data_IF_191213190851
#
_entry.id   IF_191213190851
#
_cell.length_a   1.000
_cell.length_b   1.000
_cell.length_c   1.000
_cell.angle_alpha   90.00
_cell.angle_beta   90.00
_cell.angle_gamma   90.00
#
_symmetry.space_group_name_H-M   'P 1'
#
loop_
_entity.id
_entity.type
_entity.pdbx_description
1 polymer ?
#
# COMPACT_ATOMS: atom_id res chain seq x y z
N UNK A 1 -7.12 -27.15 -55.88
CA UNK A 1 -7.13 -27.48 -54.31
C UNK A 1 -5.78 -26.91 -53.52
N UNK A 2 -5.89 -26.30 -53.43
CA UNK A 2 -4.45 -25.07 -52.42
C UNK A 2 -4.72 -25.33 -51.02
N UNK A 3 -4.36 -25.79 -50.85
CA UNK A 3 -4.36 -26.01 -48.70
C UNK A 3 -3.38 -25.13 -48.22
N UNK A 4 -4.26 -23.85 -47.88
CA UNK A 4 -3.13 -22.94 -46.73
C UNK A 4 -3.35 -23.31 -45.46
N UNK A 5 -1.50 -23.22 -45.56
CA UNK A 5 -1.30 -23.93 -44.11
C UNK A 5 -1.22 -22.85 -42.97
N UNK A 6 -2.15 -22.80 -41.66
CA UNK A 6 -2.14 -21.97 -41.20
C UNK A 6 -0.68 -21.59 -39.93
N UNK A 7 0.02 -21.47 -39.86
CA UNK A 7 1.32 -21.44 -39.06
C UNK A 7 0.05 -20.49 -37.59
N UNK A 8 0.21 -21.00 -36.45
CA UNK A 8 0.05 -20.11 -34.91
C UNK A 8 1.24 -20.07 -34.89
N UNK A 9 1.58 -19.07 -34.63
CA UNK A 9 2.74 -18.15 -33.75
C UNK A 9 2.41 -18.67 -32.86
N UNK A 10 3.12 -19.26 -31.82
CA UNK A 10 2.78 -19.26 -30.07
C UNK A 10 3.21 -18.01 -29.79
N UNK A 11 3.23 -17.00 -29.37
CA UNK A 11 3.68 -15.96 -28.58
C UNK A 11 4.26 -16.53 -27.14
N UNK A 12 5.39 -17.08 -27.15
CA UNK A 12 5.66 -17.85 -25.86
C UNK A 12 6.60 -16.59 -25.34
N UNK A 13 6.09 -15.68 -24.25
CA UNK A 13 5.82 -14.63 -23.14
C UNK A 13 6.81 -15.02 -22.86
N UNK A 14 7.71 -14.62 -22.29
CA UNK A 14 9.20 -14.88 -21.45
C UNK A 14 9.02 -14.51 -20.12
N UNK A 15 8.98 -15.84 -19.47
CA UNK A 15 8.72 -16.05 -18.18
C UNK A 15 9.51 -14.90 -16.70
N UNK A 16 8.81 -13.79 -17.05
CA UNK A 16 9.32 -13.22 -15.64
C UNK A 16 9.89 -13.22 -14.76
N UNK A 17 11.15 -13.39 -14.20
CA UNK A 17 12.02 -14.12 -13.04
C UNK A 17 11.72 -13.01 -11.47
N UNK A 18 11.56 -13.42 -10.27
CA UNK A 18 10.98 -12.84 -9.66
C UNK A 18 11.90 -11.40 -9.43
N UNK A 19 11.50 -10.55 -8.52
CA UNK A 19 13.34 -9.51 -8.51
C UNK A 19 12.73 -9.37 -6.95
N UNK A 20 14.03 -9.22 -6.35
CA UNK A 20 13.80 -8.61 -4.97
C UNK A 20 14.45 -7.39 -5.34
N UNK A 21 13.30 -6.42 -4.38
CA UNK A 21 14.07 -5.05 -4.36
C UNK A 21 14.73 -4.25 -3.69
N UNK A 22 15.82 -3.96 -3.29
CA UNK A 22 16.17 -3.47 -2.26
C UNK A 22 15.51 -2.41 -1.54
N UNK A 23 15.53 -2.54 -0.35
CA UNK A 23 14.62 -2.26 1.19
C UNK A 23 15.40 -1.80 2.11
N UNK A 24 14.88 -0.79 2.56
CA UNK A 24 14.89 -0.25 3.74
C UNK A 24 13.36 -0.76 4.52
N UNK A 25 13.58 -1.35 6.25
CA UNK A 25 12.25 -1.42 6.55
C UNK A 25 12.41 -0.36 8.11
N UNK A 26 11.65 0.79 7.70
CA UNK A 26 11.87 1.76 9.41
C UNK A 26 11.02 2.08 9.79
N UNK A 27 10.47 2.03 11.13
CA UNK A 27 9.52 2.11 11.95
C UNK A 27 7.98 1.80 11.28
N UNK A 28 8.04 0.22 10.82
CA UNK A 28 6.63 -1.02 10.12
C UNK A 28 6.50 -0.14 8.74
N UNK A 29 7.39 0.81 8.15
CA UNK A 29 7.43 1.31 6.37
C UNK A 29 8.18 0.71 5.61
N UNK A 30 8.02 -0.07 4.32
CA UNK A 30 8.99 -0.57 3.51
C UNK A 30 9.11 1.04 3.04
N UNK A 31 10.48 1.13 2.56
CA UNK A 31 10.87 1.83 1.86
C UNK A 31 12.11 0.94 0.27
N UNK A 32 11.64 1.11 -0.83
CA UNK A 32 12.62 0.87 -1.52
C UNK A 32 13.97 1.64 -1.67
N UNK A 33 15.19 0.89 -2.01
CA UNK A 33 16.16 1.76 -1.49
C UNK A 33 16.73 1.24 -3.37
N UNK A 34 16.13 1.81 -4.54
CA UNK A 34 17.21 1.47 -5.64
C UNK A 34 18.93 2.42 -5.76
N UNK A 35 19.53 2.27 -6.43
CA UNK A 35 20.69 3.05 -6.50
C UNK A 35 20.98 3.57 -7.83
N UNK A 36 20.78 4.46 -8.45
CA UNK A 36 21.40 5.29 -9.44
C UNK A 36 22.55 4.55 -10.03
N UNK A 37 22.98 4.42 -11.45
CA UNK A 37 24.31 4.27 -12.05
C UNK A 37 25.54 5.43 -11.68
N UNK A 38 24.76 6.14 -10.93
CA UNK A 38 26.24 7.45 -10.33
C UNK A 38 26.47 7.35 -8.94
N UNK A 39 25.98 6.25 -8.38
CA UNK A 39 25.82 5.50 -7.00
C UNK A 39 25.00 6.34 -5.77
N UNK A 40 24.04 6.83 -6.36
CA UNK A 40 23.13 7.90 -5.51
C UNK A 40 22.27 6.69 -4.91
N UNK A 41 21.97 6.33 -3.76
CA UNK A 41 20.68 5.15 -3.01
C UNK A 41 19.79 6.19 -2.95
N UNK A 42 18.45 6.26 -3.38
CA UNK A 42 17.12 7.02 -2.95
C UNK A 42 16.10 6.42 -1.86
N UNK A 43 15.55 6.79 -1.49
CA UNK A 43 14.21 6.10 -0.63
C UNK A 43 13.36 6.44 -0.99
N UNK A 44 12.31 5.30 -1.33
CA UNK A 44 10.92 5.90 -2.12
C UNK A 44 10.12 5.13 -1.21
N UNK A 45 9.02 5.43 -0.69
CA UNK A 45 7.80 4.68 0.18
C UNK A 45 7.28 4.11 -0.78
N UNK A 46 7.16 2.44 0.12
CA UNK A 46 6.03 1.65 -0.82
C UNK A 46 4.87 1.72 -0.47
N UNK A 47 3.54 2.23 -1.20
CA UNK A 47 2.56 2.58 -0.23
C UNK A 47 1.49 2.49 -1.12
N UNK A 48 0.34 1.54 -0.66
CA UNK A 48 -0.29 1.02 -1.45
C UNK A 48 -1.62 1.71 -1.17
N UNK A 49 -1.12 2.46 -0.41
CA UNK A 49 -2.87 3.50 -0.32
C UNK A 49 -2.90 4.36 -0.80
N UNK A 50 -1.88 4.63 -1.56
CA UNK A 50 -1.31 6.54 -2.19
C UNK A 50 -0.65 6.45 -3.03
N UNK A 51 -0.53 7.41 -3.60
CA UNK A 51 0.48 7.90 -5.73
C UNK A 51 -0.65 7.65 -6.25
N UNK A 52 -0.71 8.51 -7.22
CA UNK A 52 -1.09 8.65 -8.28
C UNK A 52 -1.48 7.85 -9.70
N UNK A 53 -1.69 7.92 -10.65
CA UNK A 53 -2.24 7.12 -11.92
C UNK A 53 -1.30 7.36 -12.87
N UNK A 54 -1.59 6.22 -13.97
CA UNK A 54 -0.67 6.06 -14.97
C UNK A 54 0.28 4.75 -14.52
N UNK A 55 0.42 3.52 -14.14
CA UNK A 55 1.53 2.78 -13.55
C UNK A 55 2.94 3.43 -13.27
N UNK A 56 2.93 4.83 -12.99
CA UNK A 56 4.50 5.25 -12.76
C UNK A 56 4.64 5.29 -11.22
N UNK A 57 5.59 5.60 -10.61
CA UNK A 57 6.00 5.87 -9.77
C UNK A 57 6.44 7.84 -9.50
N UNK A 58 6.32 8.05 -8.34
CA UNK A 58 6.86 9.71 -8.79
C UNK A 58 7.81 10.07 -7.32
N UNK A 59 8.97 11.29 -7.63
CA UNK A 59 9.74 11.92 -6.89
C UNK A 59 9.63 12.75 -6.77
N UNK A 60 10.38 13.55 -5.59
CA UNK A 60 9.94 14.86 -4.73
C UNK A 60 10.95 15.86 -5.86
N UNK A 61 10.23 17.04 -6.17
CA UNK A 61 11.10 18.38 -6.79
C UNK A 61 12.69 18.20 -6.27
N UNK A 62 12.53 18.65 -4.97
CA UNK A 62 14.08 18.17 -4.77
C UNK A 62 14.92 17.30 -4.72
N UNK A 63 14.72 15.58 -4.80
CA UNK A 63 14.70 14.62 -6.09
C UNK A 63 15.04 14.59 -7.15
N UNK A 64 13.98 15.04 -7.91
CA UNK A 64 14.56 15.26 -9.38
C UNK A 64 15.37 16.42 -9.64
N UNK A 65 15.47 17.71 -8.73
CA UNK A 65 16.78 18.49 -8.87
C UNK A 65 18.23 17.84 -7.82
N UNK A 66 17.99 17.42 -7.32
CA UNK A 66 19.18 16.54 -6.59
C UNK A 66 20.21 15.74 -7.84
N UNK A 67 19.18 14.87 -8.38
CA UNK A 67 19.53 14.16 -9.48
C UNK A 67 19.77 14.61 -10.67
N UNK A 68 20.00 15.61 -10.78
CA UNK A 68 20.05 16.74 -12.48
C UNK A 68 19.11 16.11 -13.22
N UNK A 69 17.45 15.31 -12.78
CA UNK A 69 16.74 14.90 -14.15
C UNK A 69 16.40 15.92 -15.49
N UNK A 70 16.39 15.81 -16.31
CA UNK A 70 15.79 16.32 -17.49
C UNK A 70 13.98 16.09 -17.48
N UNK A 71 13.12 17.51 -17.56
CA UNK A 71 12.04 17.77 -17.84
C UNK A 71 11.87 16.42 -19.42
N UNK A 72 10.73 15.69 -19.06
CA UNK A 72 10.19 14.94 -20.24
C UNK A 72 8.59 15.24 -20.25
N UNK A 73 8.75 15.07 -21.88
CA UNK A 73 7.08 15.24 -21.83
C UNK A 73 6.03 13.67 -21.49
N UNK A 74 4.81 14.08 -21.04
CA UNK A 74 4.03 12.57 -20.66
C UNK A 74 2.51 13.17 -20.48
N UNK A 75 1.64 12.74 -20.92
CA UNK A 75 0.09 13.42 -20.98
C UNK A 75 -0.15 11.69 -20.44
N UNK A 76 -1.28 12.11 -19.52
CA UNK A 76 -2.10 11.25 -19.47
C UNK A 76 -3.37 11.61 -19.08
N UNK A 77 -4.23 10.71 -19.79
CA UNK A 77 -5.98 11.43 -20.72
C UNK A 77 -5.65 12.57 -21.34
N UNK A 78 -4.80 12.95 -22.14
CA UNK A 78 -4.74 13.48 -22.96
C UNK A 78 -4.16 15.25 -22.03
N UNK A 79 -4.17 15.28 -21.10
CA UNK A 79 -3.51 16.37 -19.88
C UNK A 79 -2.41 16.33 -19.55
N UNK A 80 -1.15 17.19 -20.12
CA UNK A 80 0.27 17.76 -19.64
C UNK A 80 0.72 16.95 -17.94
N UNK A 81 1.46 16.13 -17.71
CA UNK A 81 1.48 16.16 -16.39
C UNK A 81 3.20 16.70 -16.64
N UNK A 82 3.45 16.64 -14.90
CA UNK A 82 4.93 16.83 -14.77
C UNK A 82 5.79 15.50 -14.56
N UNK A 83 7.02 15.60 -15.21
CA UNK A 83 7.47 14.31 -15.27
C UNK A 83 8.88 14.39 -15.84
N UNK A 84 9.26 13.80 -15.27
CA UNK A 84 11.09 13.74 -15.62
C UNK A 84 11.87 12.47 -16.39
N UNK A 85 12.53 11.86 -17.32
CA UNK A 85 13.45 11.19 -17.59
C UNK A 85 13.79 10.05 -16.14
N UNK A 86 13.37 9.14 -16.27
CA UNK A 86 13.89 8.19 -15.34
C UNK A 86 15.21 7.83 -14.85
N UNK A 87 15.86 7.68 -14.20
CA UNK A 87 17.34 7.58 -13.81
C UNK A 87 17.51 6.17 -13.83
N UNK A 88 18.84 6.49 -14.60
CA UNK A 88 19.41 4.80 -15.10
C UNK A 88 19.64 3.92 -13.58
N UNK A 89 19.38 2.86 -13.53
CA UNK A 89 19.69 2.08 -11.90
C UNK A 89 20.76 1.51 -12.23
N UNK A 90 21.85 0.98 -11.69
CA UNK A 90 22.44 -0.30 -11.22
C UNK A 90 21.67 -1.65 -11.67
N UNK A 91 22.22 -2.31 -12.04
CA UNK A 91 21.23 -3.47 -12.82
C UNK A 91 20.78 -4.75 -11.30
N UNK A 92 21.74 -4.39 -10.15
CA UNK A 92 21.25 -5.33 -9.19
C UNK A 92 20.27 -4.78 -7.64
N UNK A 93 20.69 -3.53 -8.00
CA UNK A 93 19.33 -2.46 -7.60
C UNK A 93 18.60 -1.40 -8.20
N UNK A 94 17.76 -1.79 -9.57
CA UNK A 94 17.22 -1.51 -10.04
C UNK A 94 15.45 -1.50 -9.52
N UNK A 95 14.79 -0.72 -9.62
CA UNK A 95 13.14 -1.31 -9.77
C UNK A 95 12.61 -2.08 -10.59
N UNK A 96 12.00 -2.71 -10.68
CA UNK A 96 10.92 -3.18 -11.62
C UNK A 96 10.48 -1.92 -12.67
N UNK A 97 10.84 -2.38 -14.46
CA UNK A 97 10.43 -1.05 -14.92
C UNK A 97 9.06 -0.49 -14.37
N UNK A 98 8.72 0.86 -14.99
CA UNK A 98 7.39 1.29 -14.78
C UNK A 98 6.89 1.34 -16.04
N UNK A 99 5.70 0.85 -15.93
CA UNK A 99 4.63 0.44 -17.67
C UNK A 99 4.09 1.72 -18.15
N UNK A 100 2.88 1.27 -18.91
CA UNK A 100 2.22 2.52 -19.26
C UNK A 100 2.65 3.58 -20.86
N UNK A 101 1.60 4.14 -20.66
CA UNK A 101 2.28 5.36 -21.59
C UNK A 101 3.18 6.40 -21.48
N UNK A 102 3.60 6.31 -20.37
CA UNK A 102 4.62 7.22 -19.99
C UNK A 102 6.38 6.75 -19.42
N UNK A 103 6.06 5.07 -19.90
CA UNK A 103 7.28 4.11 -19.47
C UNK A 103 8.62 4.93 -19.97
N UNK A 104 9.46 4.85 -18.78
CA UNK A 104 10.99 5.07 -18.91
C UNK A 104 10.85 6.95 -18.04
N UNK A 105 9.87 7.01 -17.36
CA UNK A 105 9.66 8.76 -16.88
C UNK A 105 9.09 8.59 -15.78
N UNK A 106 9.39 9.75 -14.54
CA UNK A 106 8.93 9.50 -13.44
C UNK A 106 8.07 10.94 -13.14
N UNK A 107 7.13 10.80 -12.60
CA UNK A 107 6.13 11.74 -12.24
C UNK A 107 6.98 12.72 -10.94
N UNK A 108 6.87 14.01 -11.32
CA UNK A 108 7.24 14.87 -9.91
C UNK A 108 6.11 15.86 -9.15
N UNK A 109 6.53 14.94 -7.83
CA UNK A 109 5.29 15.59 -6.86
C UNK A 109 6.14 17.30 -6.28
N UNK A 110 5.16 18.17 -5.76
CA UNK A 110 5.77 19.22 -5.41
C UNK A 110 6.14 19.83 -3.61
N UNK A 111 4.93 18.63 -3.77
CA UNK A 111 5.14 18.35 -2.24
C UNK A 111 6.85 17.81 -0.98
N UNK A 112 6.63 18.03 -0.25
CA UNK A 112 8.11 18.02 0.73
C UNK A 112 7.96 17.09 1.38
N UNK A 113 8.57 16.13 1.36
CA UNK A 113 8.73 14.37 2.52
C UNK A 113 10.38 14.00 2.85
N UNK A 114 10.43 13.71 4.20
CA UNK A 114 11.90 12.94 4.56
C UNK A 114 11.84 11.71 3.81
N UNK A 115 11.25 11.45 2.72
CA UNK A 115 12.09 10.65 1.66
C UNK A 115 11.80 11.42 0.03
N UNK A 116 12.87 10.64 -0.90
CA UNK A 116 13.13 11.10 -2.21
C UNK A 116 11.82 10.88 -3.07
N UNK A 117 10.54 10.37 -2.51
CA UNK A 117 9.51 9.68 -3.64
C UNK A 117 8.81 8.48 -2.97
N UNK A 118 7.59 7.94 -4.02
CA UNK A 118 6.47 7.07 -3.51
C UNK A 118 6.24 5.87 -5.04
N UNK A 119 6.43 4.52 -4.61
CA UNK A 119 6.18 3.74 -5.63
C UNK A 119 4.41 3.12 -4.86
N UNK A 120 3.32 4.26 -5.95
CA UNK A 120 2.18 4.20 -5.11
C UNK A 120 1.27 3.07 -5.85
N UNK A 121 0.17 2.80 -5.81
CA UNK A 121 -0.96 2.26 -5.53
C UNK A 121 -0.82 1.83 -7.23
N UNK A 122 -0.97 2.73 -8.21
CA UNK A 122 -0.92 2.94 -9.64
C UNK A 122 0.49 2.25 -10.09
N UNK A 123 2.07 2.12 -9.61
CA UNK A 123 2.64 1.54 -9.72
C UNK A 123 3.08 -0.14 -9.63
N UNK A 124 2.47 0.05 -8.49
CA UNK A 124 2.40 -1.85 -8.10
C UNK A 124 1.07 -2.39 -8.35
N UNK A 125 0.03 -1.68 -9.13
CA UNK A 125 -1.29 -1.96 -9.42
C UNK A 125 -0.74 -3.18 -10.64
N UNK A 126 0.31 -3.26 -11.46
CA UNK A 126 0.13 -4.24 -12.80
C UNK A 126 0.95 -5.29 -12.82
N UNK A 127 1.31 -5.85 -11.34
CA UNK A 127 2.20 -7.12 -10.58
C UNK A 127 1.44 -7.98 -9.71
N UNK A 128 2.47 -8.64 -8.89
CA UNK A 128 2.22 -9.36 -8.32
C UNK A 128 3.60 -8.76 -7.10
N UNK A 129 3.08 -7.93 -6.00
CA UNK A 129 3.81 -8.20 -4.91
C UNK A 129 4.09 -8.90 -3.71
N UNK A 130 5.17 -9.28 -2.86
CA UNK A 130 5.28 -9.84 -1.61
C UNK A 130 5.89 -9.06 -0.38
N UNK A 131 4.90 -8.47 0.05
CA UNK A 131 5.89 -7.61 1.39
C UNK A 131 5.91 -8.76 2.52
N UNK A 132 7.09 -8.91 2.96
CA UNK A 132 7.03 -9.81 3.86
C UNK A 132 7.97 -9.43 4.95
N UNK A 133 7.16 -9.13 5.83
CA UNK A 133 7.35 -8.23 6.71
C UNK A 133 8.29 -9.14 7.95
N UNK A 134 7.94 -10.24 8.16
CA UNK A 134 9.15 -10.99 8.99
C UNK A 134 10.39 -10.71 8.68
N UNK A 135 10.95 -10.77 7.35
CA UNK A 135 12.16 -11.01 7.30
C UNK A 135 12.56 -9.20 6.19
N UNK A 136 11.86 -8.27 5.99
CA UNK A 136 11.82 -7.22 6.04
C UNK A 136 12.25 -6.89 4.10
N UNK A 137 11.63 -7.51 3.69
CA UNK A 137 11.96 -7.74 2.16
C UNK A 137 10.33 -7.63 1.37
N UNK A 138 10.76 -7.00 0.29
CA UNK A 138 9.59 -6.07 -0.76
C UNK A 138 10.40 -7.29 -2.12
N UNK A 139 9.21 -8.18 -2.63
CA UNK A 139 9.30 -8.66 -4.00
C UNK A 139 8.70 -8.17 -5.40
N UNK A 140 8.90 -7.88 -6.26
CA UNK A 140 8.32 -8.07 -7.12
C UNK A 140 8.26 -9.75 -8.08
N UNK A 141 6.80 -10.12 -7.83
CA UNK A 141 7.44 -11.49 -8.11
C UNK A 141 6.76 -11.82 -9.80
N UNK A 142 7.76 -13.04 -10.20
CA UNK A 142 7.69 -13.46 -11.57
C UNK A 142 6.27 -14.60 -11.88
N UNK A 143 6.03 -14.44 -13.03
CA UNK A 143 4.97 -15.17 -13.70
C UNK A 143 5.01 -16.68 -13.03
N UNK A 144 5.89 -17.07 -12.88
CA UNK A 144 6.16 -18.55 -11.92
C UNK A 144 6.00 -18.66 -10.47
N UNK A 145 5.11 -17.56 -10.16
CA UNK A 145 4.81 -17.16 -8.73
C UNK A 145 3.57 -18.16 -8.13
N UNK A 146 3.52 -18.69 -7.19
CA UNK A 146 2.17 -19.91 -6.63
C UNK A 146 2.36 -19.28 -5.04
N UNK A 147 1.17 -18.94 -4.44
CA UNK A 147 0.93 -18.86 -3.07
C UNK A 147 1.67 -19.96 -2.59
N UNK A 148 1.73 -19.91 -1.07
CA UNK A 148 2.23 -20.97 -0.06
C UNK A 148 0.56 -21.72 -0.08
N UNK A 149 1.25 -22.83 0.27
CA UNK A 149 0.03 -23.55 0.88
C UNK A 149 -0.93 -23.24 2.37
N UNK A 150 -0.04 -22.89 2.87
CA UNK A 150 -0.66 -22.30 4.38
C UNK A 150 -1.18 -20.77 4.45
N UNK A 151 -1.09 -20.18 2.46
CA UNK A 151 -1.24 -18.68 3.01
C UNK A 151 -2.93 -18.74 2.52
N UNK A 152 -3.78 -18.18 3.24
CA UNK A 152 -5.28 -17.84 3.21
C UNK A 152 -5.44 -16.66 2.10
N UNK A 153 -6.40 -16.98 1.26
CA UNK A 153 -6.71 -15.61 0.36
C UNK A 153 -7.78 -14.99 0.70
N UNK A 154 -7.37 -13.28 0.02
CA UNK A 154 -9.02 -12.64 0.65
C UNK A 154 -8.53 -11.93 -0.43
N UNK A 155 -10.09 -11.79 -1.16
CA UNK A 155 -10.43 -10.99 -2.47
C UNK A 155 -10.42 -9.37 -2.47
N UNK A 156 -9.53 -8.85 -3.46
CA UNK A 156 -9.40 -7.29 -3.19
C UNK A 156 -10.63 -6.66 -4.27
N UNK A 157 -10.86 -5.60 -3.56
CA UNK A 157 -11.58 -4.66 -4.60
C UNK A 157 -10.74 -3.70 -4.90
N UNK A 158 -11.60 -3.20 -6.57
CA UNK A 158 -10.68 -1.95 -7.04
C UNK A 158 -11.76 -1.22 -8.06
N UNK A 159 -11.89 0.18 -7.93
CA UNK A 159 -12.42 0.80 -8.94
C UNK A 159 -12.77 0.14 -10.18
N UNK A 160 -13.36 0.38 -11.49
CA UNK A 160 -13.77 -0.06 -11.99
C UNK A 160 -14.26 0.15 -13.36
N UNK A 161 -14.25 0.81 -14.91
CA UNK A 161 -15.12 1.58 -15.53
C UNK A 161 -16.27 0.66 -16.08
N UNK A 162 -17.01 0.96 -16.61
CA UNK A 162 -17.88 -0.16 -17.78
C UNK A 162 -17.94 -1.21 -18.43
N UNK A 163 -16.78 -1.12 -18.79
CA UNK A 163 -16.42 -2.56 -19.33
C UNK A 163 -15.45 -3.53 -18.58
N UNK A 164 -15.24 -3.10 -17.15
CA UNK A 164 -14.93 -3.69 -16.13
C UNK A 164 -13.31 -3.49 -15.83
N UNK A 165 -12.99 -3.04 -16.75
CA UNK A 165 -11.49 -2.39 -16.47
C UNK A 165 -10.55 -1.53 -15.10
N UNK A 166 -9.63 -2.31 -14.60
CA UNK A 166 -9.76 -1.63 -13.32
C UNK A 166 -9.21 0.03 -13.51
N UNK A 167 -9.89 0.70 -13.64
CA UNK A 167 -9.62 2.11 -13.69
C UNK A 167 -8.44 3.03 -12.27
N UNK A 168 -8.53 2.14 -11.03
CA UNK A 168 -7.69 2.89 -9.98
C UNK A 168 -7.24 1.14 -8.93
N UNK A 169 -6.01 1.47 -8.68
CA UNK A 169 -5.35 0.27 -7.81
C UNK A 169 -5.28 0.19 -6.48
N UNK A 170 -6.30 1.17 -5.77
CA UNK A 170 -6.20 0.89 -4.28
C UNK A 170 -6.88 -0.06 -3.76
N UNK A 171 -6.45 -0.76 -3.00
CA UNK A 171 -6.55 -1.89 -2.82
C UNK A 171 -7.83 -2.57 -1.56
N UNK A 172 -9.43 -2.75 -2.11
CA UNK A 172 -10.27 -2.52 -0.80
C UNK A 172 -9.81 -3.81 -0.19
N UNK A 173 -10.08 -4.10 1.39
CA UNK A 173 -10.13 -5.14 1.82
C UNK A 173 -11.72 -5.17 2.83
N UNK A 174 -11.62 -6.42 3.07
CA UNK A 174 -12.80 -6.20 4.30
C UNK A 174 -12.43 -7.32 5.23
N UNK A 175 -12.01 -6.58 6.74
CA UNK A 175 -11.90 -6.33 7.52
C UNK A 175 -12.77 -7.06 9.09
N UNK A 176 -13.04 -7.65 9.82
CA UNK A 176 -14.13 -7.82 10.55
C UNK A 176 -13.23 -7.33 12.18
N UNK A 177 -14.61 -7.01 12.60
CA UNK A 177 -14.47 -6.57 14.29
C UNK A 177 -15.92 -6.97 15.05
N UNK A 178 -15.66 -7.47 15.80
CA UNK A 178 -16.60 -8.23 16.31
C UNK A 178 -18.01 -9.30 15.19
N UNK A 179 -17.55 -10.11 14.31
CA UNK A 179 -17.66 -10.63 12.84
C UNK A 179 -18.80 -9.55 12.31
N UNK A 180 -18.52 -7.92 12.51
CA UNK A 180 -19.56 -7.15 11.60
C UNK A 180 -17.94 -6.84 10.47
N UNK A 181 -18.53 -7.11 9.33
CA UNK A 181 -17.80 -6.57 7.96
C UNK A 181 -17.55 -5.24 7.72
N UNK A 182 -16.47 -4.72 8.06
CA UNK A 182 -16.13 -3.41 7.16
C UNK A 182 -14.98 -3.14 6.39
N UNK A 183 -15.33 -2.26 5.34
CA UNK A 183 -14.73 -2.34 3.93
C UNK A 183 -13.28 -1.62 4.38
N UNK A 184 -12.28 -1.62 4.08
CA UNK A 184 -10.87 -1.05 4.58
C UNK A 184 -9.62 -0.80 3.45
N UNK A 185 -9.25 0.45 3.40
CA UNK A 185 -8.16 -0.38 2.10
C UNK A 185 -7.07 -0.69 2.83
N UNK A 186 -6.38 -1.53 1.81
CA UNK A 186 -5.34 -2.09 2.39
C UNK A 186 -4.15 -1.49 2.06
N UNK A 187 -3.40 -0.73 2.81
CA UNK A 187 -2.32 0.66 2.70
C UNK A 187 -1.13 0.12 3.71
N UNK A 188 0.16 -0.04 3.14
CA UNK A 188 1.29 0.01 3.49
C UNK A 188 2.20 1.19 3.82
N UNK A 189 1.33 2.05 3.37
CA UNK A 189 2.48 3.68 3.82
C UNK A 189 1.03 4.08 4.66
N UNK A 190 0.00 3.40 5.40
CA UNK A 190 -0.73 4.25 6.34
C UNK A 190 0.60 4.68 7.43
N UNK A 191 0.31 6.08 7.90
CA UNK A 191 1.24 6.95 8.75
C UNK A 191 0.97 7.50 10.19
N UNK A 192 1.75 7.55 10.42
CA UNK A 192 1.06 7.78 12.15
C UNK A 192 2.28 9.48 12.51
N UNK A 193 2.23 10.50 13.35
CA UNK A 193 3.01 11.15 14.02
C UNK A 193 2.04 10.89 15.57
N UNK A 194 2.41 9.53 16.05
CA UNK A 194 1.85 9.68 17.44
C UNK A 194 2.56 10.90 18.85
N UNK A 195 1.68 11.29 19.54
CA UNK A 195 2.14 11.77 20.30
C UNK A 195 2.60 11.09 21.51
N UNK A 196 3.48 11.95 22.44
CA UNK A 196 3.96 11.15 23.56
C UNK A 196 2.92 9.99 24.34
N UNK A 197 2.06 10.33 24.46
CA UNK A 197 0.88 9.68 25.06
C UNK A 197 0.39 8.38 24.17
N UNK A 198 0.22 8.90 22.47
CA UNK A 198 -0.08 7.96 21.75
C UNK A 198 0.63 6.49 21.63
N UNK A 199 1.88 7.38 21.38
CA UNK A 199 3.53 6.32 21.15
C UNK A 199 3.80 5.82 22.37
N UNK A 200 3.86 5.75 24.03
CA UNK A 200 3.45 5.37 24.60
C UNK A 200 2.38 4.10 25.38
N UNK A 201 0.98 4.33 24.78
CA UNK A 201 -0.20 3.57 24.41
C UNK A 201 0.09 2.36 24.17
N UNK A 202 0.20 2.90 22.26
CA UNK A 202 0.31 1.53 20.93
C UNK A 202 1.31 1.17 20.64
N UNK A 203 2.67 1.42 21.84
CA UNK A 203 4.24 1.45 21.20
C UNK A 203 4.64 1.03 19.97
N UNK A 204 4.01 2.32 19.00
CA UNK A 204 4.47 2.91 17.93
C UNK A 204 5.91 3.10 18.02
N UNK A 205 6.84 2.21 16.99
CA UNK A 205 8.11 2.64 16.57
C UNK A 205 8.11 3.79 15.66
N UNK A 206 8.79 4.97 16.03
CA UNK A 206 8.57 6.05 15.05
C UNK A 206 10.20 6.46 14.64
N UNK A 207 10.42 7.31 13.39
CA UNK A 207 11.43 7.35 12.74
C UNK A 207 11.51 8.98 13.44
N UNK A 208 13.00 9.63 13.18
CA UNK A 208 13.69 10.69 13.47
C UNK A 208 12.69 11.98 12.86
N UNK A 209 11.55 11.78 12.24
CA UNK A 209 11.09 12.75 12.01
C UNK A 209 9.25 12.66 12.71
N UNK A 210 9.58 11.16 14.16
CA UNK A 210 8.11 11.10 14.55
C UNK A 210 7.39 10.14 14.06
N UNK A 211 7.69 10.00 12.53
CA UNK A 211 6.71 8.97 11.83
C UNK A 211 6.64 7.83 12.39
N UNK A 212 5.43 6.91 11.96
CA UNK A 212 5.41 5.19 12.42
C UNK A 212 4.45 4.76 11.96
N UNK A 213 4.17 3.71 11.83
CA UNK A 213 2.61 2.78 11.02
C UNK A 213 1.45 3.10 12.12
N UNK A 214 0.56 3.00 11.26
CA UNK A 214 -0.59 3.12 11.95
C UNK A 214 -1.81 2.05 11.14
N UNK A 215 -3.00 1.85 12.03
CA UNK A 215 -4.31 1.68 10.93
C UNK A 215 -5.36 3.05 11.20
N UNK A 216 -5.96 3.01 10.03
CA UNK A 216 -6.67 4.26 10.62
C UNK A 216 -8.54 3.84 10.58
N UNK A 217 -9.35 4.48 11.23
CA UNK A 217 -11.07 4.21 11.39
C UNK A 217 -11.53 6.00 11.46
N UNK A 218 -12.62 5.78 10.64
CA UNK A 218 -13.19 7.53 10.42
C UNK A 218 -13.90 7.48 12.12
N UNK A 219 -13.54 8.61 12.27
CA UNK A 219 -14.70 9.23 13.66
C UNK A 219 -16.38 8.83 13.30
N UNK A 220 -16.84 8.35 12.62
CA UNK A 220 -17.92 7.99 12.68
C UNK A 220 -17.91 6.46 13.26
N UNK A 221 -17.08 5.79 13.05
CA UNK A 221 -16.61 3.96 13.14
C UNK A 221 -16.20 4.13 14.46
N UNK A 222 -15.36 4.99 14.75
CA UNK A 222 -14.56 5.20 16.36
C UNK A 222 -16.08 5.52 17.12
N UNK A 223 -16.71 6.13 17.13
CA UNK A 223 -17.26 6.64 18.27
C UNK A 223 -18.69 5.45 18.25
N UNK A 224 -18.65 4.73 17.18
CA UNK A 224 -19.99 3.49 17.15
C UNK A 224 -19.18 2.08 18.27
N UNK A 225 -17.91 2.06 17.90
CA UNK A 225 -17.05 1.34 18.56
C UNK A 225 -17.14 1.55 20.07
N UNK A 226 -16.56 2.85 20.22
CA UNK A 226 -16.40 3.11 22.26
C UNK A 226 -17.59 3.18 22.59
N UNK A 227 -19.03 4.17 21.70
CA UNK A 227 -20.13 3.09 22.18
C UNK A 227 -20.77 2.16 22.93
N UNK A 228 -20.04 1.27 21.90
CA UNK A 228 -20.66 -0.13 22.02
C UNK A 228 -19.60 -0.88 22.73
N UNK A 229 -18.32 -0.19 23.24
CA UNK A 229 -16.81 -1.12 23.69
C UNK A 229 -16.05 0.17 24.96
N UNK A 230 -17.45 0.59 25.63
CA UNK A 230 -16.84 1.76 26.63
C UNK A 230 -15.75 1.11 27.58
N UNK A 231 -14.93 -0.17 27.39
CA UNK A 231 -14.16 -0.49 28.40
C UNK A 231 -12.59 -0.57 27.18
N UNK A 232 -13.00 -0.41 25.86
CA UNK A 232 -11.76 -0.46 25.32
C UNK A 232 -11.26 0.58 25.58
N UNK A 233 -10.05 0.48 25.59
CA UNK A 233 -9.09 1.94 25.67
C UNK A 233 -8.78 2.79 24.56
N UNK A 234 -8.82 3.45 25.14
CA UNK A 234 -8.86 4.87 24.18
C UNK A 234 -7.65 6.14 24.81
N UNK A 235 -6.55 6.57 23.75
CA UNK A 235 -6.17 7.34 24.23
C UNK A 235 -6.58 9.10 23.13
N UNK A 236 -7.56 10.19 24.32
CA UNK A 236 -7.64 11.74 23.60
C UNK A 236 -5.96 12.37 23.09
N UNK A 237 -6.21 12.82 21.98
CA UNK A 237 -4.75 13.52 21.77
C UNK A 237 -4.10 12.47 21.29
N UNK A 238 -3.88 11.25 20.59
CA UNK A 238 -3.10 10.41 20.60
C UNK A 238 -2.03 10.10 19.19
N UNK A 239 -2.68 11.16 18.01
CA UNK A 239 -1.86 11.61 17.20
C UNK A 239 -2.08 12.87 16.56
N UNK A 240 -1.38 13.44 16.61
CA UNK A 240 -1.70 14.69 15.01
C UNK A 240 -0.84 15.10 14.50
N UNK A 241 -0.85 14.24 13.07
CA UNK A 241 -0.19 14.33 12.14
C UNK A 241 -0.88 15.10 11.05
N UNK A 242 -2.13 15.20 11.82
CA UNK A 242 -2.89 16.14 10.88
C UNK A 242 -2.82 17.71 11.53
N UNK A 243 -2.28 18.06 12.10
CA UNK A 243 -2.06 19.09 13.07
C UNK A 243 -2.90 20.10 14.33
N UNK A 244 -3.16 20.57 14.76
CA UNK A 244 -3.85 21.22 15.42
C UNK A 244 -5.44 21.50 15.34
N UNK A 245 -5.79 21.69 14.15
CA UNK A 245 -6.71 21.14 13.63
C UNK A 245 -8.13 20.26 13.33
N UNK A 246 -6.84 18.96 13.93
CA UNK A 246 -7.61 17.39 14.52
C UNK A 246 -6.32 16.72 15.21
N UNK A 247 -6.90 16.69 16.22
CA UNK A 247 -5.49 15.96 16.73
C UNK A 247 -7.12 14.77 17.45
N UNK A 248 -5.92 13.79 16.58
CA UNK A 248 -6.92 12.09 16.46
C UNK A 248 -6.53 11.30 17.75
N UNK A 249 -8.08 10.98 17.89
CA UNK A 249 -7.86 9.94 19.07
C UNK A 249 -7.27 7.92 18.87
N UNK A 250 -7.03 7.66 19.46
CA UNK A 250 -6.62 6.37 19.49
C UNK A 250 -7.39 5.05 20.13
N UNK A 251 -8.29 4.27 19.70
CA UNK A 251 -8.46 3.57 19.94
C UNK A 251 -8.20 1.91 19.86
N UNK A 252 -8.15 1.02 20.88
CA UNK A 252 -7.26 -0.30 21.10
C UNK A 252 -8.53 -1.70 20.80
N UNK A 253 -8.09 -2.11 19.53
CA UNK A 253 -9.18 -3.38 19.29
C UNK A 253 -8.53 -4.55 20.25
N UNK A 254 -9.59 -5.78 20.94
CA UNK A 254 -8.69 -6.32 21.20
C UNK A 254 -8.55 -7.72 19.52
N UNK A 255 -9.43 -7.40 18.95
CA UNK A 255 -9.56 -8.28 18.07
C UNK A 255 -9.98 -8.05 17.13
N UNK A 256 -9.04 -8.29 15.65
CA UNK A 256 -9.39 -8.20 14.28
C UNK A 256 -9.48 -8.87 13.88
N UNK A 257 -10.49 -9.39 12.61
CA UNK A 257 -10.36 -10.76 11.87
C UNK A 257 -9.90 -10.09 9.63
N UNK A 258 -8.68 -10.76 9.23
CA UNK A 258 -8.28 -10.19 8.41
C UNK A 258 -8.06 -11.40 7.20
N UNK A 259 -8.40 -11.64 5.81
CA UNK A 259 -8.33 -13.28 5.51
C UNK A 259 -8.23 -14.10 5.96
N UNK A 260 -9.28 -14.39 6.73
CA UNK A 260 -8.97 -15.90 7.90
C UNK A 260 -8.01 -15.85 8.57
N UNK A 261 -7.69 -14.92 9.39
CA UNK A 261 -7.12 -14.85 10.67
C UNK A 261 -7.72 -13.81 11.66
N UNK A 262 -7.44 -14.04 13.14
CA UNK A 262 -7.29 -12.96 13.70
C UNK A 262 -6.10 -12.27 14.63
N UNK A 263 -6.04 -11.55 14.46
CA UNK A 263 -4.80 -10.54 15.54
C UNK A 263 -5.27 -9.57 16.35
N UNK A 264 -4.58 -8.89 17.09
CA UNK A 264 -4.88 -7.87 18.25
C UNK A 264 -4.07 -8.31 19.24
N UNK A 265 -4.21 -7.40 20.75
CA UNK A 265 -4.81 -6.28 20.09
C UNK A 265 -4.15 -5.23 19.17
N UNK A 266 -4.88 -4.42 18.41
CA UNK A 266 -4.65 -3.82 17.18
C UNK A 266 -5.25 -1.87 17.68
N UNK A 267 -4.27 -1.06 18.28
CA UNK A 267 -4.51 0.36 17.71
C UNK A 267 -5.06 0.79 16.60
N UNK A 268 -6.72 1.51 16.42
CA UNK A 268 -6.53 2.10 14.87
C UNK A 268 -6.36 3.93 15.34
N UNK A 269 -6.35 4.70 14.97
CA UNK A 269 -5.89 6.51 14.52
C UNK A 269 -7.29 6.84 14.07
N UNK A 270 -8.00 7.57 14.65
CA UNK A 270 -8.93 8.45 14.00
C UNK A 270 -8.65 9.12 12.72
N UNK A 271 -9.55 9.30 11.95
CA UNK A 271 -9.56 9.99 10.57
C UNK A 271 -11.01 10.65 10.57
N UNK A 272 -10.39 12.11 10.20
CA UNK A 272 -11.81 12.50 9.60
C UNK A 272 -12.12 11.58 8.48
N UNK A 273 -13.92 11.75 8.68
CA UNK A 273 -14.94 11.05 8.02
C UNK A 273 -14.84 11.41 6.72
N UNK A 274 -14.13 12.64 6.41
CA UNK A 274 -14.39 13.15 4.81
C UNK A 274 -12.57 12.62 3.64
N UNK A 275 -11.93 11.98 4.62
CA UNK A 275 -11.06 11.31 4.44
C UNK A 275 -11.00 9.91 3.50
N UNK A 276 -12.18 8.96 3.59
CA UNK A 276 -12.52 8.19 3.82
C UNK A 276 -13.75 8.21 2.66
N UNK A 277 -15.02 8.59 3.16
CA UNK A 277 -16.48 9.19 2.53
C UNK A 277 -16.41 9.96 1.78
N UNK A 278 -15.57 11.10 0.97
CA UNK A 278 -14.96 11.88 0.05
C UNK A 278 -14.08 11.36 -0.80
N UNK A 279 -12.67 11.81 0.10
CA UNK A 279 -11.67 11.35 -0.78
C UNK A 279 -11.35 10.04 -1.57
N UNK A 280 -11.39 8.53 -0.50
CA UNK A 280 -11.06 7.27 -1.02
C UNK A 280 -12.35 7.05 -1.89
N UNK A 281 -13.08 7.09 -1.31
CA UNK A 281 -15.00 6.65 -2.03
C UNK A 281 -14.69 7.12 -3.69
N UNK A 282 -14.08 8.36 -4.00
CA UNK A 282 -14.08 8.60 -5.33
C UNK A 282 -12.92 7.76 -5.95
N UNK A 283 -12.22 6.74 -5.29
CA UNK A 283 -11.28 6.18 -6.50
C UNK A 283 -10.66 4.82 -6.04
N UNK A 284 -12.10 4.11 -5.37
CA UNK A 284 -12.40 2.75 -4.27
C UNK A 284 -13.54 1.82 -4.46
N UNK A 285 -14.06 1.23 -5.24
CA UNK A 285 -14.73 0.42 -5.90
C UNK A 285 -16.24 0.55 -4.89
N UNK A 286 -15.99 0.42 -3.24
CA UNK A 286 -16.30 0.78 -2.15
C UNK A 286 -16.01 1.50 -1.44
N UNK A 287 -17.06 2.58 -0.50
CA UNK A 287 -16.57 3.36 0.59
C UNK A 287 -15.75 2.37 1.92
N UNK A 288 -14.73 2.90 1.91
CA UNK A 288 -13.94 2.23 3.23
C UNK A 288 -14.27 3.44 4.52
N UNK A 289 -14.17 2.49 5.68
CA UNK A 289 -14.64 2.84 6.43
C UNK A 289 -13.06 3.31 7.51
N UNK A 290 -11.76 2.93 6.76
CA UNK A 290 -10.29 3.33 7.49
C UNK A 290 -9.58 2.40 6.44
N UNK A 291 -8.25 2.25 7.00
CA UNK A 291 -7.53 1.80 6.29
C UNK A 291 -6.33 0.70 7.15
N UNK A 292 -6.42 -0.99 6.79
CA UNK A 292 -5.71 -1.40 7.17
C UNK A 292 -3.85 -1.23 7.39
N UNK A 293 -2.85 -1.00 8.18
CA UNK A 293 -1.91 -0.61 8.12
C UNK A 293 -0.93 -1.42 8.74
N UNK A 294 0.29 -0.88 8.56
CA UNK A 294 1.44 -1.69 9.02
C UNK A 294 1.84 -2.24 10.24
N UNK A 295 0.77 -2.02 11.24
CA UNK A 295 0.47 -2.51 12.76
C UNK A 295 -0.17 -3.48 12.84
N UNK A 296 -1.05 -3.89 11.33
CA UNK A 296 -1.87 -5.14 10.91
C UNK A 296 -1.20 -6.07 10.25
N UNK A 297 -0.80 -5.48 9.46
CA UNK A 297 -0.03 -6.05 8.56
C UNK A 297 1.14 -7.09 8.58
N UNK A 298 2.27 -6.35 9.75
CA UNK A 298 3.37 -6.92 10.05
C UNK A 298 3.13 -8.11 10.76
N UNK A 299 1.94 -8.83 11.45
CA UNK A 299 1.91 -9.82 11.52
C UNK A 299 1.72 -11.23 10.48
N UNK A 300 2.26 -10.54 8.83
CA UNK A 300 1.92 -11.40 8.00
C UNK A 300 3.16 -10.97 7.25
N UNK A 301 3.11 -12.33 6.17
CA UNK A 301 3.89 -12.43 4.94
C UNK A 301 3.18 -12.61 3.75
N UNK A 302 2.76 -10.83 3.01
CA UNK A 302 1.37 -11.14 2.25
C UNK A 302 1.91 -10.51 0.72
N UNK A 303 1.09 -11.27 0.06
CA UNK A 303 1.33 -11.11 -1.65
C UNK A 303 0.17 -10.34 -2.20
N UNK A 304 -0.12 -9.11 -2.82
CA UNK A 304 -0.68 -8.69 -3.58
C UNK A 304 -0.83 -8.93 -4.87
N UNK A 305 -1.59 -9.94 -5.21
CA UNK A 305 -1.41 -10.23 -6.80
C UNK A 305 -2.92 -9.38 -7.51
N UNK A 306 -2.27 -8.11 -7.88
CA UNK A 306 -3.33 -7.09 -8.38
C UNK A 306 -3.96 -7.55 -9.50
N UNK A 307 -3.17 -8.06 -10.37
CA UNK A 307 -4.23 -8.85 -11.65
C UNK A 307 -5.21 -9.60 -11.43
N UNK A 308 -5.45 -10.36 -10.36
CA UNK A 308 -6.17 -11.03 -9.65
C UNK A 308 -6.98 -10.71 -9.00
N UNK A 309 -6.92 -9.48 -8.05
CA UNK A 309 -7.72 -9.16 -7.24
C UNK A 309 -7.48 -9.94 -5.95
N UNK A 310 -6.57 -10.00 -5.70
CA UNK A 310 -6.58 -11.13 -4.37
C UNK A 310 -5.14 -10.41 -3.83
N UNK A 311 -5.50 -10.84 -2.74
CA UNK A 311 -4.04 -11.02 -1.45
C UNK A 311 -4.14 -12.14 -0.85
N UNK A 312 -2.53 -12.40 -0.65
CA UNK A 312 -2.77 -14.05 0.16
C UNK A 312 -1.51 -13.25 1.25
N UNK A 313 -2.45 -14.51 2.54
CA UNK A 313 -1.82 -13.36 4.02
C UNK A 313 -1.16 -14.84 4.66
N UNK A 314 0.01 -15.00 4.49
CA UNK A 314 0.89 -16.17 5.76
C UNK A 314 1.15 -15.44 7.13
N UNK A 315 0.52 -16.33 8.17
CA UNK A 315 0.73 -15.69 9.47
C UNK A 315 2.20 -16.07 9.83
N UNK A 316 2.60 -15.14 10.30
CA UNK A 316 4.23 -14.94 10.82
C UNK A 316 4.29 -14.71 12.06
N UNK A 317 3.65 -14.27 13.13
CA UNK A 317 3.51 -13.94 14.05
C UNK A 317 1.89 -13.80 15.10
N UNK A 318 1.33 -13.99 16.08
CA UNK A 318 0.30 -13.45 16.75
C UNK A 318 -0.85 -13.75 16.06
N UNK A 319 -1.36 -14.56 15.04
CA UNK A 319 -2.57 -14.23 14.46
C UNK A 319 -2.26 -16.14 14.99
N UNK A 320 -4.10 -16.10 14.83
CA UNK A 320 -5.23 -17.47 15.35
C UNK A 320 -5.79 -17.95 13.73
N UNK A 321 -6.12 -18.92 13.62
CA UNK A 321 -7.16 -19.05 12.38
C UNK A 321 -8.55 -18.19 13.25
N UNK A 322 -9.07 -17.66 12.49
CA UNK A 322 -10.64 -17.24 12.72
C UNK A 322 -11.61 -18.14 12.66
N UNK A 323 -12.17 -18.56 13.61
CA UNK A 323 -13.24 -19.22 13.67
C UNK A 323 -14.42 -19.07 12.39
N UNK A 324 -15.06 -19.93 12.21
CA UNK A 324 -15.69 -19.79 10.64
C UNK A 324 -16.78 -18.90 10.86
N UNK A 325 -17.21 -18.00 10.01
CA UNK A 325 -18.25 -17.09 10.43
C UNK A 325 -19.86 -17.98 10.19
N UNK A 326 -20.08 -18.75 11.56
CA UNK A 326 -21.77 -18.95 11.18
C UNK A 326 -22.60 -18.28 10.52
N UNK A 327 -23.01 -18.73 9.23
CA UNK A 327 -24.21 -17.83 8.70
C UNK A 327 -25.71 -17.37 9.71
#
# INVERSE_FOLDING_TARGET
MSAVLTIAMALTGAATTAQTVPTQYAAGHFYATPQTASGQTLRLIVDTGGGGTANLYWFTEATAQKLHLTAAGCKLDGHPVKAVTAPVYQKQAALPPALGPCAGKVLVNAENFSYDGQLGASYLGTRVWTFDYPHQALRAEGSAWRHDAAAKPANLGFQKDDTGGVTQYFPRIVMRVDGIPINMLLDTGATAHPTAAGKAAAGTETEADGMGVTSYITTRMFDIWHKKHPDWRVVENGDDLLGAQFSARLIEVPKVQIAGWTVGPIWFTERPNKAFHKMMARIMDETPEGAVGGNVLSHFSITIDYPKAKAWFTCAQGCVAAAPVTK
#
